data_IF_791882794090
#
_entry.id   IF_791882794090
#
_cell.length_a   1.000
_cell.length_b   1.000
_cell.length_c   1.000
_cell.angle_alpha   90.00
_cell.angle_beta   90.00
_cell.angle_gamma   90.00
#
_symmetry.space_group_name_H-M   'P 1'
#
loop_
_entity.id
_entity.type
_entity.pdbx_description
1 polymer ?
#
# COMPACT_ATOMS: atom_id res chain seq x y z
N UNK A 1 -12.66 -4.56 20.62
CA UNK A 1 -12.29 -3.41 20.63
C UNK A 1 -11.18 -3.24 19.42
N UNK A 2 -11.42 -2.21 18.64
CA UNK A 2 -10.82 -2.09 17.02
C UNK A 2 -9.19 -1.41 17.75
N UNK A 3 -8.23 -1.96 17.81
CA UNK A 3 -6.96 -1.85 18.10
C UNK A 3 -6.43 -0.40 17.14
N UNK A 4 -6.94 0.79 17.25
CA UNK A 4 -6.22 1.88 16.41
C UNK A 4 -4.85 1.93 16.48
N UNK A 5 -4.42 2.34 15.43
CA UNK A 5 -2.70 2.10 15.03
C UNK A 5 -2.47 3.79 14.63
N UNK A 6 -1.61 4.22 15.14
CA UNK A 6 -1.19 6.16 14.72
C UNK A 6 0.00 5.64 14.05
N UNK A 7 0.11 5.93 12.69
CA UNK A 7 1.12 6.43 12.24
C UNK A 7 1.05 7.95 11.99
N UNK A 8 2.17 8.71 12.82
CA UNK A 8 2.26 9.97 12.80
C UNK A 8 0.87 10.58 12.68
N UNK A 9 -0.02 11.39 11.98
CA UNK A 9 -0.95 11.95 12.14
C UNK A 9 -2.47 11.49 11.95
N UNK A 10 -2.00 9.97 10.63
CA UNK A 10 -2.72 8.81 10.13
C UNK A 10 -3.44 8.07 11.87
N UNK A 11 -4.79 7.72 11.54
CA UNK A 11 -5.06 6.81 12.58
C UNK A 11 -6.16 5.49 11.57
N UNK A 12 -5.34 4.68 11.71
CA UNK A 12 -6.30 3.45 11.45
C UNK A 12 -6.70 2.64 12.21
N UNK A 13 -7.72 1.99 11.57
CA UNK A 13 -9.02 1.15 12.73
C UNK A 13 -8.36 -0.40 13.09
N UNK A 14 -7.02 -0.56 12.48
CA UNK A 14 -6.81 -1.95 12.70
C UNK A 14 -5.18 -1.99 12.71
N UNK A 15 -4.35 -2.91 13.13
CA UNK A 15 -3.07 -3.14 14.02
C UNK A 15 -2.30 -3.47 12.44
N UNK A 16 -3.04 -3.87 11.34
CA UNK A 16 -2.36 -4.35 9.95
C UNK A 16 -2.54 -3.85 8.64
N UNK A 17 -1.56 -3.39 7.88
CA UNK A 17 -1.82 -2.97 6.73
C UNK A 17 -1.55 -3.89 5.45
N UNK A 18 -1.20 -3.59 4.46
CA UNK A 18 -0.85 -3.77 3.61
C UNK A 18 0.77 -3.47 2.98
N UNK A 19 1.66 -4.46 2.61
CA UNK A 19 3.04 -4.10 2.74
C UNK A 19 3.00 -3.93 1.27
N UNK A 20 4.51 -2.98 0.80
CA UNK A 20 4.23 -2.61 -0.40
C UNK A 20 6.03 -3.60 -0.75
N UNK A 21 5.75 -4.34 -1.73
CA UNK A 21 6.29 -4.98 -2.40
C UNK A 21 6.33 -4.86 -4.13
N UNK A 22 7.83 -4.26 -4.12
CA UNK A 22 7.99 -4.29 -5.64
C UNK A 22 7.92 -5.03 -6.52
N UNK A 23 7.21 -4.98 -7.86
CA UNK A 23 6.42 -6.01 -8.66
C UNK A 23 5.62 -6.33 -8.33
N UNK A 24 4.33 -6.16 -7.25
CA UNK A 24 3.68 -7.10 -6.47
C UNK A 24 2.52 -6.04 -6.16
N UNK A 25 2.31 -4.82 -5.19
CA UNK A 25 2.16 -4.20 -4.44
C UNK A 25 0.91 -3.15 -5.47
N UNK A 26 0.76 -3.51 -6.70
CA UNK A 26 -0.15 -2.79 -7.78
C UNK A 26 -0.60 -2.47 -7.47
N UNK A 27 -2.39 -1.96 -8.07
CA UNK A 27 -3.61 -1.87 -8.46
C UNK A 27 -4.60 -3.06 -7.99
N UNK A 28 -3.95 -3.93 -8.69
CA UNK A 28 -5.02 -5.01 -8.07
C UNK A 28 -4.74 -5.75 -7.16
N UNK A 29 -3.77 -5.87 -6.35
CA UNK A 29 -3.70 -6.19 -5.09
C UNK A 29 -4.01 -5.17 -4.26
N UNK A 30 -3.93 -3.82 -4.09
CA UNK A 30 -4.52 -2.64 -3.50
C UNK A 30 -6.08 -2.81 -3.25
N UNK A 31 -6.42 -3.30 -4.38
CA UNK A 31 -8.24 -2.92 -4.23
C UNK A 31 -8.26 -4.03 -3.83
N UNK A 32 -7.58 -5.68 -3.79
CA UNK A 32 -8.44 -6.53 -3.25
C UNK A 32 -8.31 -6.03 -1.38
N UNK A 33 -7.07 -5.77 -1.55
CA UNK A 33 -6.43 -6.14 0.15
C UNK A 33 -7.85 -4.58 0.72
N UNK A 34 -8.21 -3.83 0.37
CA UNK A 34 -9.06 -2.82 0.63
C UNK A 34 -10.26 -3.68 0.79
N UNK A 35 -10.93 -4.59 -0.49
CA UNK A 35 -11.85 -5.04 -0.29
C UNK A 35 -12.03 -6.53 1.23
N UNK A 36 -10.79 -6.85 1.81
CA UNK A 36 -11.06 -7.40 2.73
C UNK A 36 -10.93 -6.44 3.91
N UNK A 37 -11.25 -5.29 4.16
CA UNK A 37 -10.89 -4.53 5.29
C UNK A 37 -9.71 -3.87 5.54
N UNK A 38 -8.88 -3.89 4.75
CA UNK A 38 -7.16 -3.51 5.07
C UNK A 38 -7.53 -1.93 5.10
N UNK A 39 -6.87 -1.41 5.72
CA UNK A 39 -7.23 0.14 6.42
C UNK A 39 -6.14 0.76 5.52
N UNK A 40 -4.84 0.55 5.49
CA UNK A 40 -3.89 0.95 4.57
C UNK A 40 -3.37 0.33 3.77
N UNK A 41 -2.75 0.51 2.44
CA UNK A 41 -2.13 0.23 1.19
C UNK A 41 -1.35 0.51 0.70
N UNK A 42 -0.38 0.17 0.85
CA UNK A 42 1.21 1.00 0.67
C UNK A 42 1.79 0.17 -0.88
N UNK A 43 1.68 1.36 -2.14
CA UNK A 43 2.28 0.53 -3.76
C UNK A 43 3.34 0.31 -3.45
N UNK A 44 3.64 -0.54 -4.82
CA UNK A 44 5.15 -0.62 -4.75
C UNK A 44 6.07 0.01 -4.59
N UNK A 45 7.50 -0.01 -4.92
CA UNK A 45 8.67 0.65 -4.36
C UNK A 45 9.21 0.48 -6.15
N UNK A 46 8.76 2.09 -6.57
CA UNK A 46 9.69 2.07 -7.92
C UNK A 46 11.15 2.68 -8.01
N UNK A 47 11.81 2.17 -8.85
CA UNK A 47 12.85 3.18 -9.22
C UNK A 47 12.46 4.98 -9.85
N UNK A 48 13.15 5.68 -9.56
CA UNK A 48 12.83 6.77 -10.48
C UNK A 48 12.99 6.80 -12.16
N UNK A 49 13.64 5.86 -12.12
CA UNK A 49 14.12 5.81 -13.98
C UNK A 49 13.28 5.48 -14.53
N UNK A 50 12.33 4.35 -13.82
CA UNK A 50 10.46 3.63 -14.65
C UNK A 50 9.68 4.74 -14.52
N UNK A 51 9.85 5.66 -13.69
CA UNK A 51 8.53 6.55 -13.51
C UNK A 51 9.22 8.03 -14.27
N UNK A 52 10.22 8.03 -14.94
CA UNK A 52 10.85 9.10 -15.68
C UNK A 52 10.68 8.28 -17.19
N UNK A 53 10.42 7.10 -17.51
CA UNK A 53 11.07 6.40 -18.59
C UNK A 53 9.26 6.09 -18.81
N UNK A 54 8.34 6.41 -18.25
CA UNK A 54 7.23 6.16 -18.56
C UNK A 54 6.51 4.62 -18.44
N UNK A 55 7.78 3.78 -17.63
CA UNK A 55 6.93 1.86 -17.08
C UNK A 55 7.86 1.32 -17.82
N UNK A 56 8.76 1.88 -19.37
CA UNK A 56 9.57 1.28 -19.60
C UNK A 56 11.24 0.93 -19.29
N UNK A 57 11.33 0.02 -18.88
CA UNK A 57 12.73 -0.82 -18.53
C UNK A 57 13.81 -1.32 -19.81
#
# INVERSE_FOLDING_TARGET
>A
MPCMTQIGKLTIDAPFFQAGLAGYSDTAMRLVARKHGCPLCVTEAMLDQFLINGGKG
#
